data_IF_763300474407
#
_entry.id   IF_763300474407
#
_cell.length_a   1.000
_cell.length_b   1.000
_cell.length_c   1.000
_cell.angle_alpha   90.00
_cell.angle_beta   90.00
_cell.angle_gamma   90.00
#
_symmetry.space_group_name_H-M   'P 1'
#
loop_
_entity.id
_entity.type
_entity.pdbx_description
1 polymer ?
#
# COMPACT_ATOMS: atom_id res chain seq x y z
N UNK A 1 -14.89 -1.83 0.82
CA UNK A 1 -15.05 -0.41 0.20
C UNK A 1 -16.61 0.18 0.72
N UNK A 2 -16.71 1.24 0.71
CA UNK A 2 -17.52 1.80 1.70
C UNK A 2 -18.27 3.02 -0.14
N UNK A 3 -19.16 3.45 0.05
CA UNK A 3 -19.64 3.81 -1.35
C UNK A 3 -20.61 4.99 -0.71
N UNK A 4 -20.19 6.19 -1.33
CA UNK A 4 -20.88 7.70 -0.85
C UNK A 4 -22.53 7.76 -1.34
N UNK A 5 -23.01 6.85 -1.53
CA UNK A 5 -24.66 6.62 -2.38
C UNK A 5 -24.96 5.09 -2.41
N UNK A 6 -25.94 5.06 -1.42
CA UNK A 6 -26.23 3.38 -1.61
C UNK A 6 -26.96 3.04 -2.56
N UNK A 7 -26.51 2.17 -3.69
CA UNK A 7 -26.94 1.68 -5.24
C UNK A 7 -26.55 0.50 -5.16
N UNK A 8 -27.75 0.07 -6.25
CA UNK A 8 -27.63 -0.82 -6.46
C UNK A 8 -26.87 -1.50 -7.47
N UNK A 9 -25.77 -2.39 -7.11
CA UNK A 9 -24.56 -2.78 -7.50
C UNK A 9 -25.01 -4.45 -8.42
N UNK A 10 -24.37 -4.81 -9.51
CA UNK A 10 -24.51 -6.28 -10.00
C UNK A 10 -23.40 -7.02 -8.57
N UNK A 11 -23.00 -8.07 -9.15
CA UNK A 11 -21.75 -8.75 -8.40
C UNK A 11 -20.42 -7.96 -8.89
N UNK A 12 -19.53 -7.99 -8.02
CA UNK A 12 -18.53 -7.59 -8.22
C UNK A 12 -16.99 -8.39 -7.69
N UNK A 13 -16.42 -8.22 -8.38
CA UNK A 13 -14.99 -9.57 -7.58
C UNK A 13 -13.61 -8.11 -7.38
N UNK A 14 -13.01 -8.65 -6.08
CA UNK A 14 -12.46 -7.56 -5.37
C UNK A 14 -11.05 -8.20 -5.29
N UNK A 15 -9.78 -8.09 -5.71
CA UNK A 15 -9.00 -8.19 -5.38
C UNK A 15 -7.83 -7.52 -3.80
N UNK A 16 -7.29 -8.77 -3.01
CA UNK A 16 -6.73 -8.57 -1.94
C UNK A 16 -5.71 -8.75 -1.86
N UNK A 17 -4.76 -8.02 -1.01
CA UNK A 17 -3.36 -8.19 -0.24
C UNK A 17 -3.69 -8.90 0.87
N UNK A 18 -2.42 -9.41 1.85
CA UNK A 18 -2.68 -9.31 2.98
C UNK A 18 -0.52 -9.41 3.30
N UNK A 19 -0.21 -8.92 4.48
CA UNK A 19 1.18 -8.54 4.76
C UNK A 19 1.32 -8.63 6.14
N UNK A 20 2.28 -9.90 6.76
CA UNK A 20 2.30 -9.51 7.97
C UNK A 20 2.73 -8.16 8.23
N UNK A 21 2.31 -7.80 10.12
CA UNK A 21 2.78 -6.30 9.68
C UNK A 21 4.49 -6.49 10.55
N UNK A 22 5.21 -5.38 10.11
CA UNK A 22 6.73 -5.11 10.20
C UNK A 22 7.22 -4.83 8.72
N UNK A 23 8.53 -4.91 8.62
CA UNK A 23 9.35 -4.46 7.36
C UNK A 23 9.96 -5.97 6.92
N UNK A 24 9.91 -6.63 6.03
CA UNK A 24 10.45 -7.73 5.23
C UNK A 24 10.75 -7.06 4.02
N UNK A 25 11.80 -7.95 3.92
CA UNK A 25 12.05 -8.28 2.26
C UNK A 25 11.46 -9.70 1.80
N UNK A 26 10.81 -9.62 0.93
CA UNK A 26 10.11 -10.57 0.20
C UNK A 26 10.99 -11.13 -0.88
N UNK A 27 10.86 -12.27 -1.69
CA UNK A 27 11.32 -12.97 -2.72
C UNK A 27 10.85 -11.83 -3.67
N UNK A 28 11.91 -11.87 -4.82
CA UNK A 28 12.65 -10.86 -5.60
C UNK A 28 12.84 -9.60 -5.16
N UNK A 29 13.54 -9.40 -3.97
CA UNK A 29 13.99 -8.25 -3.51
C UNK A 29 12.88 -7.11 -2.92
N UNK A 30 11.75 -7.50 -2.83
CA UNK A 30 10.30 -6.28 -2.72
C UNK A 30 10.59 -5.80 -1.09
N UNK A 31 11.32 -4.67 -1.23
CA UNK A 31 11.02 -4.62 0.15
C UNK A 31 9.38 -3.80 0.72
N UNK A 32 9.16 -4.66 1.60
CA UNK A 32 7.67 -4.48 2.19
C UNK A 32 7.94 -3.94 3.83
N UNK A 33 7.13 -2.84 3.77
CA UNK A 33 6.54 -2.70 5.52
C UNK A 33 5.49 -2.24 5.57
N UNK A 34 4.43 -2.92 6.52
CA UNK A 34 3.33 -2.93 7.05
C UNK A 34 2.66 -2.51 8.39
N UNK A 35 1.70 -2.14 8.37
CA UNK A 35 1.22 -1.68 9.51
C UNK A 35 -0.31 -0.87 9.83
N UNK A 36 -0.80 -0.50 10.85
CA UNK A 36 -2.09 -0.04 11.90
C UNK A 36 -1.33 1.31 11.91
N UNK A 37 -2.34 1.81 11.71
CA UNK A 37 -2.39 3.63 12.70
C UNK A 37 -3.90 3.77 12.87
N UNK A 38 -4.32 4.17 14.25
CA UNK A 38 -5.36 4.16 14.61
C UNK A 38 -5.40 5.87 14.40
N UNK A 39 -6.26 6.49 13.62
CA UNK A 39 -6.34 7.82 13.21
C UNK A 39 -7.88 8.49 13.85
N UNK A 40 -7.75 10.04 14.56
CA UNK A 40 -9.60 10.49 14.58
C UNK A 40 -9.75 11.43 13.38
N UNK A 41 -7.93 11.94 12.78
CA UNK A 41 -8.07 12.87 12.14
C UNK A 41 -8.97 12.80 10.28
N UNK A 42 -10.17 13.58 10.42
CA UNK A 42 -10.49 13.63 8.70
C UNK A 42 -9.90 14.84 8.28
N UNK A 43 -10.30 14.88 6.81
CA UNK A 43 -10.03 15.60 5.34
C UNK A 43 -11.53 15.96 5.29
N UNK A 44 -11.86 16.55 5.05
CA UNK A 44 -13.09 16.94 4.21
C UNK A 44 -12.78 18.09 3.15
N UNK A 45 -13.69 17.78 1.87
CA UNK A 45 -14.27 18.53 0.47
C UNK A 45 -13.60 19.91 1.05
N UNK A 46 -12.57 20.78 0.50
CA UNK A 46 -12.31 22.48 0.32
C UNK A 46 -11.42 22.40 1.86
N UNK A 47 -10.97 21.43 2.10
CA UNK A 47 -9.42 21.79 3.72
C UNK A 47 -8.60 21.61 3.03
N UNK A 48 -7.74 21.68 4.14
CA UNK A 48 -6.15 21.58 4.01
C UNK A 48 -6.12 19.72 3.76
N UNK A 49 -5.33 19.05 3.55
CA UNK A 49 -5.07 18.02 3.72
C UNK A 49 -3.93 17.81 5.12
N UNK A 50 -4.57 17.64 6.69
CA UNK A 50 -3.66 17.17 7.39
C UNK A 50 -4.50 15.82 7.91
N UNK A 51 -3.21 14.75 8.65
CA UNK A 51 -2.58 13.56 8.97
C UNK A 51 -2.02 13.66 9.55
N UNK A 52 -1.94 12.55 10.15
CA UNK A 52 -1.04 11.34 11.11
C UNK A 52 0.46 11.42 10.71
N UNK A 53 1.44 11.52 10.96
CA UNK A 53 2.46 11.22 10.56
C UNK A 53 2.65 9.79 10.83
N UNK A 54 3.72 8.63 9.35
CA UNK A 54 4.07 7.38 9.97
C UNK A 54 5.55 7.49 9.35
N UNK A 55 6.46 7.33 10.91
CA UNK A 55 7.47 6.77 10.15
C UNK A 55 8.06 5.45 9.98
N UNK A 56 8.56 5.23 8.98
CA UNK A 56 9.34 3.79 8.49
C UNK A 56 10.40 3.22 9.12
N UNK A 57 10.55 2.13 10.06
CA UNK A 57 11.84 1.52 10.32
C UNK A 57 12.87 1.99 9.79
N UNK A 58 13.03 2.20 8.29
CA UNK A 58 14.11 2.25 7.96
C UNK A 58 13.84 2.98 6.31
N UNK A 59 14.09 3.89 5.89
CA UNK A 59 14.07 4.72 4.55
C UNK A 59 14.36 3.26 4.09
N UNK A 60 13.25 3.68 2.67
CA UNK A 60 13.07 3.27 1.76
C UNK A 60 14.09 3.73 0.42
N UNK A 61 15.07 2.84 -0.44
CA UNK A 61 15.73 3.28 -1.18
C UNK A 61 15.35 4.70 -2.53
N UNK A 62 14.16 4.22 -2.36
CA UNK A 62 13.39 5.40 -3.55
C UNK A 62 12.10 5.54 -2.73
N UNK A 63 10.80 6.34 -3.21
CA UNK A 63 9.38 6.56 -2.93
C UNK A 63 9.44 5.67 -2.51
N UNK A 64 8.10 5.12 -1.80
CA UNK A 64 7.33 3.58 -1.99
C UNK A 64 5.78 4.21 -2.56
N UNK A 65 5.48 2.63 -2.78
CA UNK A 65 4.17 2.91 -3.00
C UNK A 65 3.01 2.38 -1.98
N UNK A 66 2.59 3.11 -1.50
CA UNK A 66 1.35 3.00 -0.43
C UNK A 66 0.32 2.40 -0.46
N UNK A 67 -0.23 1.10 -0.05
CA UNK A 67 -1.86 0.72 -0.46
C UNK A 67 -1.98 0.93 1.18
N UNK A 68 -3.56 1.70 0.84
CA UNK A 68 -4.38 1.57 2.28
C UNK A 68 -5.58 2.16 2.02
N UNK A 69 -6.34 1.60 3.34
CA UNK A 69 -7.97 0.84 3.59
C UNK A 69 -7.77 1.05 5.32
N UNK A 70 -9.21 1.65 5.32
CA UNK A 70 -9.95 1.55 6.95
C UNK A 70 -10.02 -0.47 7.29
N UNK A 71 -9.76 -0.70 8.46
CA UNK A 71 -9.94 -1.99 8.63
C UNK A 71 -11.13 -1.90 9.67
N UNK A 72 -11.34 -1.03 10.37
CA UNK A 72 -12.81 -0.79 10.96
C UNK A 72 -13.67 -0.41 10.36
N UNK A 73 -15.55 -0.15 11.50
CA UNK A 73 -16.05 0.50 10.82
C UNK A 73 -16.69 1.33 12.26
N UNK A 74 -16.36 2.16 12.30
CA UNK A 74 -16.63 3.42 13.74
C UNK A 74 -17.74 4.33 13.34
N UNK A 75 -17.68 5.06 11.88
CA UNK A 75 -18.42 5.92 11.57
C UNK A 75 -19.62 5.78 10.73
N UNK A 76 -20.79 6.06 11.16
CA UNK A 76 -21.93 6.25 10.29
C UNK A 76 -21.78 7.06 9.42
N UNK A 77 -21.26 8.08 9.14
CA UNK A 77 -21.28 8.51 7.58
C UNK A 77 -20.08 8.02 6.85
N UNK A 78 -19.81 7.84 5.97
CA UNK A 78 -19.00 7.94 4.80
C UNK A 78 -17.76 7.79 5.09
N UNK A 79 -17.04 6.73 5.32
CA UNK A 79 -15.41 7.48 5.07
C UNK A 79 -14.36 6.46 4.42
N UNK A 80 -13.35 6.78 4.03
CA UNK A 80 -12.30 6.74 2.90
C UNK A 80 -11.24 6.84 3.88
N UNK A 81 -10.04 6.52 3.83
CA UNK A 81 -7.84 7.08 4.05
C UNK A 81 -7.85 7.07 2.65
N UNK A 82 -7.12 8.72 3.20
CA UNK A 82 -6.13 9.20 2.22
C UNK A 82 -4.51 9.05 3.22
N UNK A 83 -3.58 9.12 1.66
CA UNK A 83 -2.47 9.54 1.85
C UNK A 83 -1.51 10.65 1.08
N UNK A 84 -0.89 11.09 1.84
CA UNK A 84 0.15 11.99 1.80
C UNK A 84 1.38 12.35 2.14
N UNK A 85 2.22 12.97 1.27
CA UNK A 85 3.77 13.24 1.73
C UNK A 85 4.52 12.56 1.90
N UNK A 86 4.38 11.29 0.50
CA UNK A 86 4.88 10.40 0.82
C UNK A 86 6.76 10.83 0.40
N UNK A 87 7.29 10.05 1.21
CA UNK A 87 8.89 10.15 1.32
C UNK A 87 9.48 8.62 1.85
N UNK A 88 10.84 8.51 1.39
CA UNK A 88 11.62 7.00 1.56
C UNK A 88 11.61 6.90 2.96
N UNK A 89 11.38 7.85 3.94
CA UNK A 89 11.26 7.46 5.46
C UNK A 89 9.72 7.32 5.87
N UNK A 90 8.78 7.95 5.65
CA UNK A 90 7.45 8.95 6.38
C UNK A 90 6.80 8.96 5.12
N UNK A 91 5.80 9.19 5.53
CA UNK A 91 4.16 9.42 5.22
C UNK A 91 3.14 9.96 5.83
N UNK A 92 1.96 10.87 5.52
CA UNK A 92 0.95 10.87 6.34
C UNK A 92 -0.26 10.07 5.80
N UNK A 93 -1.29 9.72 7.10
CA UNK A 93 -2.19 9.31 6.36
C UNK A 93 -3.56 9.32 7.37
N UNK A 94 -4.79 9.91 6.97
CA UNK A 94 -6.07 10.45 7.39
C UNK A 94 -6.86 9.37 7.04
N UNK A 95 -8.77 9.78 7.20
CA UNK A 95 -9.53 9.11 6.86
C UNK A 95 -10.04 10.47 5.92
N UNK A 96 -10.62 10.11 5.30
CA UNK A 96 -11.36 10.78 3.99
C UNK A 96 -12.89 11.29 4.32
N UNK A 97 -13.52 11.87 4.68
CA UNK A 97 -14.78 12.72 4.66
C UNK A 97 -15.96 12.67 3.50
N UNK A 98 -15.33 12.79 2.36
CA UNK A 98 -15.73 13.56 1.37
C UNK A 98 -16.49 14.49 2.05
N UNK A 99 -17.55 14.94 1.10
CA UNK A 99 -18.43 16.50 1.34
C UNK A 99 -19.49 15.27 2.58
N UNK A 100 -19.56 14.50 3.06
CA UNK A 100 -20.67 13.61 3.86
C UNK A 100 -20.37 14.40 5.82
N UNK A 101 -18.55 14.01 6.23
CA UNK A 101 -18.87 13.71 7.42
C UNK A 101 -18.55 14.80 8.17
N UNK A 102 -19.29 15.48 9.56
CA UNK A 102 -18.75 16.42 9.90
C UNK A 102 -18.14 16.12 11.51
N UNK A 103 -17.94 14.63 12.47
CA UNK A 103 -17.82 14.45 12.98
C UNK A 103 -16.73 13.00 12.94
N UNK A 104 -15.80 12.87 13.54
CA UNK A 104 -15.07 11.26 13.50
C UNK A 104 -15.14 10.75 14.85
N UNK A 105 -15.65 9.35 14.74
CA UNK A 105 -14.57 8.28 15.52
C UNK A 105 -13.89 8.10 15.06
N UNK A 106 -12.52 7.36 16.00
CA UNK A 106 -11.20 7.05 15.54
C UNK A 106 -11.25 5.79 14.70
N UNK A 107 -10.52 5.56 13.45
CA UNK A 107 -10.72 4.17 12.97
C UNK A 107 -8.76 3.66 12.58
N UNK A 108 -8.77 2.57 12.79
CA UNK A 108 -7.58 2.00 12.40
C UNK A 108 -7.80 1.52 10.76
N UNK A 109 -6.58 2.30 10.26
CA UNK A 109 -6.05 2.73 8.96
C UNK A 109 -5.04 1.34 8.81
N UNK A 110 -5.52 0.51 8.01
CA UNK A 110 -4.01 -0.46 7.78
C UNK A 110 -3.79 0.16 6.94
N UNK A 111 -2.23 -0.13 6.24
CA UNK A 111 -1.19 0.25 5.58
C UNK A 111 -0.23 -0.65 4.95
N UNK A 112 0.48 -0.42 3.80
CA UNK A 112 1.74 -1.61 3.37
C UNK A 112 2.19 -0.83 2.41
N UNK A 113 3.46 -0.53 3.03
CA UNK A 113 4.78 0.34 1.54
C UNK A 113 5.36 -1.04 1.26
N UNK A 114 5.08 -0.45 0.00
CA UNK A 114 6.33 -1.75 -0.99
C UNK A 114 7.51 -0.70 -2.16
N UNK A 115 8.36 -1.79 -2.00
CA UNK A 115 9.37 -0.75 -2.95
C UNK A 115 8.71 -1.03 -4.33
N UNK A 116 9.26 0.08 -5.39
CA UNK A 116 8.87 -0.11 -6.67
C UNK A 116 9.55 -0.77 -7.78
N UNK A 117 9.12 -1.31 -8.25
CA UNK A 117 9.97 -2.35 -8.71
C UNK A 117 8.85 -3.68 -10.08
N UNK A 118 9.83 -4.29 -11.09
CA UNK A 118 8.82 -5.35 -11.67
C UNK A 118 9.73 -6.89 -11.81
N UNK A 119 8.98 -7.56 -11.80
CA UNK A 119 10.37 -9.08 -11.51
C UNK A 119 9.90 -10.45 -11.97
N UNK A 120 10.13 -11.30 -11.71
CA UNK A 120 9.83 -12.77 -11.41
C UNK A 120 10.39 -13.23 -10.04
N UNK A 121 9.73 -13.91 -9.41
CA UNK A 121 10.68 -15.00 -8.63
C UNK A 121 9.97 -16.12 -9.12
N UNK A 122 10.48 -17.78 -8.63
CA UNK A 122 10.17 -18.60 -8.64
C UNK A 122 8.42 -18.91 -8.55
N UNK A 123 8.11 -18.17 -7.70
CA UNK A 123 6.39 -18.45 -7.07
C UNK A 123 5.36 -17.21 -8.16
N UNK A 124 5.71 -15.90 -8.30
CA UNK A 124 5.08 -15.00 -9.06
C UNK A 124 5.70 -14.35 -9.92
N UNK A 125 5.02 -13.47 -10.69
CA UNK A 125 5.60 -12.28 -11.43
C UNK A 125 4.57 -10.81 -10.91
N UNK A 126 5.01 -10.12 -10.32
CA UNK A 126 4.97 -8.72 -9.91
C UNK A 126 5.15 -7.23 -10.36
N UNK A 127 4.59 -6.62 -10.34
CA UNK A 127 4.32 -5.34 -11.50
C UNK A 127 4.20 -4.24 -9.86
N UNK A 128 4.98 -3.39 -9.05
CA UNK A 128 4.48 -2.23 -8.39
C UNK A 128 5.33 -1.25 -8.94
N UNK A 129 4.21 0.08 -8.92
CA UNK A 129 4.49 1.37 -9.26
C UNK A 129 3.43 2.57 -9.06
N UNK A 130 3.55 3.57 -9.56
CA UNK A 130 3.04 4.54 -9.34
C UNK A 130 2.76 5.48 -10.89
N UNK A 131 2.13 5.90 -11.03
CA UNK A 131 1.89 7.48 -12.05
C UNK A 131 0.86 8.33 -11.71
N UNK A 132 0.73 9.50 -12.59
CA UNK A 132 -0.18 10.78 -12.26
C UNK A 132 -1.47 9.77 -13.02
N UNK A 133 -2.59 10.05 -13.03
CA UNK A 133 -3.90 9.69 -13.27
C UNK A 133 -4.26 10.22 -14.41
N UNK A 134 -3.76 12.41 -14.77
CA UNK A 134 -3.65 12.47 -16.10
C UNK A 134 -5.14 13.58 -15.88
N UNK A 135 -6.00 13.18 -16.95
CA UNK A 135 -7.27 13.27 -17.32
C UNK A 135 -8.58 12.19 -16.85
N UNK A 136 -7.72 11.60 -15.85
CA UNK A 136 -8.38 10.26 -15.52
C UNK A 136 -9.34 10.59 -13.92
N UNK A 137 -10.40 11.79 -14.33
CA UNK A 137 -11.38 12.44 -13.19
C UNK A 137 -12.65 11.85 -13.03
N UNK A 138 -12.57 10.68 -12.92
CA UNK A 138 -13.87 9.43 -12.65
C UNK A 138 -14.93 9.97 -13.45
N UNK A 139 -15.05 11.12 -14.48
CA UNK A 139 -16.13 11.35 -14.99
C UNK A 139 -16.83 10.32 -16.14
N UNK A 140 -16.94 9.32 -16.46
CA UNK A 140 -17.32 8.75 -17.65
C UNK A 140 -18.40 9.40 -18.63
N UNK A 141 -18.24 10.01 -19.70
CA UNK A 141 -18.54 10.42 -21.08
C UNK A 141 -18.77 11.77 -21.61
N UNK A 142 -17.17 12.51 -20.36
CA UNK A 142 -17.09 13.96 -21.20
C UNK A 142 -15.83 14.20 -21.45
N UNK A 143 -14.97 13.47 -22.70
CA UNK A 143 -13.87 13.65 -22.47
C UNK A 143 -12.71 13.36 -21.93
N UNK A 144 -13.51 12.57 -21.12
CA UNK A 144 -11.99 11.96 -19.76
C UNK A 144 -11.91 10.48 -20.23
N UNK A 145 -10.65 10.05 -19.70
CA UNK A 145 -10.43 8.61 -20.42
C UNK A 145 -10.04 8.09 -18.91
N UNK A 146 -10.31 6.37 -18.99
CA UNK A 146 -9.81 5.71 -17.66
C UNK A 146 -8.19 6.24 -17.60
N UNK A 147 -7.02 6.08 -16.41
CA UNK A 147 -5.90 6.09 -16.46
C UNK A 147 -5.99 4.49 -17.04
N UNK A 148 -4.63 4.23 -17.90
CA UNK A 148 -4.35 3.24 -18.15
C UNK A 148 -3.27 2.61 -17.80
N UNK A 149 -3.51 1.37 -15.94
CA UNK A 149 -1.93 1.19 -15.89
C UNK A 149 -1.69 -0.26 -16.97
N UNK A 150 -0.49 0.29 -17.61
CA UNK A 150 0.07 -1.05 -18.45
C UNK A 150 0.66 -1.96 -17.79
N UNK A 151 0.17 -3.09 -17.68
CA UNK A 151 0.95 -4.46 -16.92
C UNK A 151 1.80 -5.02 -18.04
N UNK A 152 2.79 -5.86 -17.78
CA UNK A 152 3.69 -6.72 -18.83
C UNK A 152 3.89 -7.72 -18.45
N UNK A 153 4.68 -8.91 -19.28
CA UNK A 153 4.85 -10.45 -18.81
C UNK A 153 3.79 -10.82 -17.67
N UNK A 154 2.44 -11.01 -17.85
CA UNK A 154 1.81 -11.91 -17.16
C UNK A 154 0.89 -12.21 -18.08
N UNK A 155 0.72 -14.01 -18.14
CA UNK A 155 0.09 -14.47 -19.47
C UNK A 155 -1.51 -14.71 -18.84
N UNK A 156 -2.05 -14.18 -17.58
CA UNK A 156 -3.41 -14.10 -17.34
C UNK A 156 -3.72 -12.43 -16.55
N UNK A 157 -4.77 -12.16 -16.33
CA UNK A 157 -4.92 -10.74 -15.25
C UNK A 157 -4.49 -10.92 -13.77
N UNK A 158 -4.06 -10.30 -13.58
CA UNK A 158 -3.18 -10.44 -12.43
C UNK A 158 -4.20 -10.17 -11.10
N UNK A 159 -3.46 -10.75 -9.90
CA UNK A 159 -4.43 -9.35 -8.93
C UNK A 159 -3.94 -8.24 -8.67
N UNK A 160 -4.49 -6.95 -9.07
CA UNK A 160 -4.12 -5.70 -8.63
C UNK A 160 -4.68 -5.02 -7.53
N UNK A 161 -3.66 -4.68 -6.62
CA UNK A 161 -4.57 -3.02 -5.57
C UNK A 161 -3.93 -1.78 -5.80
N UNK A 162 -4.89 -1.09 -6.11
CA UNK A 162 -4.85 0.19 -6.42
C UNK A 162 -5.44 1.54 -5.10
N UNK A 163 -4.43 2.43 -5.27
CA UNK A 163 -4.76 3.16 -4.23
C UNK A 163 -4.26 4.71 -4.17
N UNK A 164 -4.57 5.85 -3.98
CA UNK A 164 -4.52 7.06 -4.41
C UNK A 164 -3.09 7.24 -3.24
N UNK A 165 -2.09 7.74 -4.07
CA UNK A 165 -0.80 7.91 -3.25
C UNK A 165 -0.42 10.22 -3.37
N UNK A 166 -1.31 10.26 -4.23
CA UNK A 166 -1.13 11.98 -3.95
C UNK A 166 -2.56 12.43 -4.50
N UNK A 167 -3.40 13.41 -3.28
CA UNK A 167 -3.71 14.80 -4.36
C UNK A 167 -4.14 15.96 -4.00
N UNK A 168 -3.88 16.66 -5.24
CA UNK A 168 -3.22 17.55 -5.54
C UNK A 168 -4.07 19.01 -5.34
N UNK A 169 -5.33 18.94 -5.57
CA UNK A 169 -6.40 20.29 -4.71
C UNK A 169 -6.60 19.68 -3.11
N UNK A 170 -8.19 19.89 -3.00
CA UNK A 170 -8.67 20.48 -2.06
C UNK A 170 -9.55 19.43 -1.39
N UNK A 171 -10.25 18.63 -2.72
CA UNK A 171 -11.60 17.73 -2.42
C UNK A 171 -10.41 16.09 -2.57
N UNK A 172 -11.50 15.10 -1.87
CA UNK A 172 -11.17 14.16 -1.74
C UNK A 172 -11.47 13.28 -2.96
N UNK A 173 -10.58 12.31 -3.49
CA UNK A 173 -10.58 11.37 -4.11
C UNK A 173 -10.38 9.89 -4.10
N UNK A 174 -11.08 9.01 -5.03
CA UNK A 174 -10.75 7.63 -4.50
C UNK A 174 -10.27 6.58 -5.89
N UNK A 175 -9.51 5.37 -5.50
CA UNK A 175 -9.16 4.50 -6.98
C UNK A 175 -10.35 4.01 -7.06
N UNK A 176 -11.20 4.33 -8.63
CA UNK A 176 -11.92 3.08 -9.20
C UNK A 176 -11.74 2.47 -10.26
N UNK A 177 -12.44 1.14 -10.35
CA UNK A 177 -11.72 0.11 -11.59
C UNK A 177 -12.39 0.93 -12.87
N UNK A 178 -12.10 1.09 -13.77
CA UNK A 178 -12.79 1.55 -15.25
C UNK A 178 -13.21 0.20 -16.08
N UNK A 179 -13.58 -0.90 -15.41
CA UNK A 179 -14.20 -1.96 -16.23
C UNK A 179 -13.26 -3.07 -16.63
N UNK A 180 -12.47 -2.43 -17.40
CA UNK A 180 -11.04 -3.40 -17.69
C UNK A 180 -10.19 -3.90 -17.00
N UNK A 181 -10.20 -5.32 -17.00
CA UNK A 181 -8.68 -5.28 -16.38
C UNK A 181 -8.79 -6.51 -17.23
N UNK A 182 -7.01 -6.71 -17.86
CA UNK A 182 -6.69 -8.12 -18.39
C UNK A 182 -5.08 -8.28 -18.09
N UNK A 183 -4.66 -9.26 -18.84
CA UNK A 183 -3.15 -9.45 -18.12
C UNK A 183 -2.02 -8.24 -18.81
N UNK A 184 -2.79 -7.19 -19.98
CA UNK A 184 -1.97 -6.29 -20.09
C UNK A 184 -2.02 -5.28 -19.62
N UNK A 185 -3.72 -5.21 -18.95
CA UNK A 185 -4.03 -3.22 -18.92
C UNK A 185 -4.75 -3.45 -17.74
N UNK A 186 -5.07 -2.32 -16.82
CA UNK A 186 -5.83 -2.27 -15.73
C UNK A 186 -6.35 -0.71 -16.22
N UNK A 187 -7.74 -0.34 -16.23
CA UNK A 187 -8.44 0.96 -16.11
C UNK A 187 -8.75 1.15 -14.21
N UNK A 188 -7.97 2.51 -14.35
CA UNK A 188 -8.45 2.98 -13.12
C UNK A 188 -9.58 4.49 -13.39
N UNK A 189 -9.78 5.08 -12.41
CA UNK A 189 -10.18 6.11 -12.63
C UNK A 189 -9.87 7.13 -10.82
N UNK A 190 -9.68 7.93 -10.72
CA UNK A 190 -9.41 8.90 -9.24
C UNK A 190 -10.87 9.34 -9.10
N UNK A 191 -11.69 9.31 -8.49
CA UNK A 191 -12.97 9.43 -8.41
C UNK A 191 -13.39 10.10 -7.05
N UNK A 192 -13.78 11.51 -6.92
CA UNK A 192 -14.25 12.34 -6.29
C UNK A 192 -15.55 12.27 -6.22
N UNK A 193 -16.28 13.01 -4.98
CA UNK A 193 -17.76 12.61 -4.73
C UNK A 193 -18.26 13.82 -5.65
N UNK A 194 -19.72 13.75 -5.11
CA UNK A 194 -20.44 14.59 -6.07
C UNK A 194 -21.60 15.15 -5.04
N UNK A 195 -21.12 15.27 -3.94
CA UNK A 195 -21.92 15.74 -2.63
C UNK A 195 -21.69 17.16 -2.74
N UNK A 196 -22.35 17.92 -2.58
CA UNK A 196 -22.71 19.54 -2.56
C UNK A 196 -22.57 20.09 -3.79
N UNK A 197 -21.53 19.30 -5.18
CA UNK A 197 -21.55 19.75 -6.46
C UNK A 197 -22.01 18.83 -7.20
N UNK A 198 -21.77 19.17 -8.68
CA UNK A 198 -21.72 17.89 -9.68
C UNK A 198 -20.29 18.25 -10.47
N UNK A 199 -19.33 18.78 -9.79
CA UNK A 199 -17.86 18.89 -10.21
C UNK A 199 -16.92 17.52 -10.13
N UNK A 200 -16.41 17.36 -10.58
CA UNK A 200 -15.16 15.80 -10.49
C UNK A 200 -13.86 16.71 -10.90
N UNK A 201 -13.44 17.36 -11.53
CA UNK A 201 -12.26 17.59 -12.36
C UNK A 201 -11.71 18.34 -11.48
N UNK A 202 -10.47 17.79 -11.48
CA UNK A 202 -9.38 17.71 -10.69
C UNK A 202 -8.41 18.03 -10.79
N UNK A 203 -7.33 18.50 -10.32
CA UNK A 203 -6.10 18.41 -11.07
C UNK A 203 -5.17 16.98 -10.71
N UNK A 204 -4.21 16.37 -11.16
CA UNK A 204 -3.91 15.06 -11.18
C UNK A 204 -3.72 14.33 -9.88
N UNK A 205 -4.45 13.71 -9.41
CA UNK A 205 -3.34 13.25 -8.15
C UNK A 205 -2.64 11.65 -9.13
N UNK A 206 -2.09 11.10 -7.83
CA UNK A 206 -1.43 10.03 -8.15
C UNK A 206 -1.78 8.70 -7.52
N UNK A 207 -2.04 7.24 -8.56
CA UNK A 207 -2.19 6.38 -8.18
C UNK A 207 -0.77 5.79 -7.47
N UNK A 208 -1.04 4.43 -6.80
CA UNK A 208 -0.08 3.79 -6.37
C UNK A 208 -0.81 2.32 -6.99
N UNK A 209 0.47 1.20 -6.66
CA UNK A 209 -0.37 -0.13 -7.35
C UNK A 209 0.79 -0.57 -6.93
N UNK A 210 0.10 -1.98 -6.60
CA UNK A 210 0.39 -3.52 -6.79
C UNK A 210 0.34 -4.60 -7.51
N UNK A 211 0.40 -5.31 -8.33
CA UNK A 211 -0.16 -6.44 -9.10
C UNK A 211 0.85 -7.88 -9.27
N UNK A 212 0.36 -8.83 -8.67
CA UNK A 212 0.89 -10.09 -8.73
C UNK A 212 0.21 -10.99 -9.53
N UNK A 213 0.82 -11.99 -9.83
CA UNK A 213 -0.17 -13.70 -10.52
C UNK A 213 -1.11 -13.48 -9.02
N UNK A 214 -2.17 -13.96 -10.04
CA UNK A 214 -3.58 -14.96 -8.81
C UNK A 214 -2.89 -15.67 -8.15
N UNK A 215 -3.08 -15.52 -6.75
CA UNK A 215 -2.90 -16.61 -5.84
C UNK A 215 -1.16 -16.57 -5.43
N UNK A 216 -0.69 -15.75 -5.61
CA UNK A 216 0.59 -15.60 -4.93
C UNK A 216 1.03 -15.56 -3.74
N UNK A 217 2.03 -16.29 -2.92
CA UNK A 217 2.06 -16.29 -1.80
C UNK A 217 3.62 -16.01 -1.87
N UNK A 218 4.43 -14.93 -1.31
CA UNK A 218 5.70 -14.15 -1.50
C UNK A 218 5.73 -14.68 0.07
N UNK A 219 7.18 -15.15 0.27
CA UNK A 219 7.75 -15.76 1.50
C UNK A 219 9.05 -14.17 1.44
N UNK A 220 9.25 -14.31 2.83
CA UNK A 220 10.48 -13.68 2.88
C UNK A 220 11.63 -14.50 2.02
N UNK A 221 12.63 -13.45 1.50
CA UNK A 221 13.62 -13.50 1.03
C UNK A 221 14.70 -13.91 1.88
N UNK A 222 14.95 -15.17 2.32
CA UNK A 222 15.98 -16.02 3.44
C UNK A 222 17.35 -16.07 2.61
N UNK A 223 17.65 -15.83 0.63
CA UNK A 223 18.53 -16.06 0.20
C UNK A 223 19.49 -14.27 0.92
N UNK A 224 18.77 -13.07 1.59
CA UNK A 224 19.35 -11.79 1.85
C UNK A 224 19.43 -12.28 3.27
N UNK A 225 19.24 -13.34 4.14
CA UNK A 225 20.20 -13.41 5.37
C UNK A 225 21.24 -14.31 5.56
N UNK A 226 22.21 -14.10 4.36
CA UNK A 226 23.24 -14.50 4.56
C UNK A 226 24.02 -13.25 4.88
N UNK A 227 24.03 -12.27 5.71
CA UNK A 227 25.08 -11.85 6.43
C UNK A 227 24.74 -11.16 8.01
N UNK A 228 24.44 -12.52 8.31
CA UNK A 228 24.80 -12.06 9.94
C UNK A 228 26.11 -11.93 9.93
N UNK A 229 26.41 -10.35 10.31
CA UNK A 229 27.76 -10.30 10.77
C UNK A 229 28.09 -11.25 11.74
N UNK A 230 29.37 -12.01 11.17
CA UNK A 230 29.94 -12.80 12.16
C UNK A 230 30.44 -11.55 13.70
N UNK A 231 29.65 -11.74 14.69
CA UNK A 231 30.19 -11.15 15.66
C UNK A 231 31.49 -11.50 15.62
N UNK A 232 32.74 -10.49 16.09
CA UNK A 232 33.58 -11.35 16.70
C UNK A 232 33.45 -12.14 18.44
N UNK A 233 34.23 -13.57 18.15
CA UNK A 233 33.97 -14.02 19.45
C UNK A 233 34.91 -13.47 20.14
N UNK A 234 34.25 -13.66 21.58
CA UNK A 234 34.99 -12.57 22.12
C UNK A 234 36.30 -13.70 22.51
N UNK A 235 37.30 -13.34 22.93
CA UNK A 235 38.44 -14.18 23.27
C UNK A 235 38.81 -15.55 22.94
N UNK A 236 38.98 -16.36 22.10
CA UNK A 236 40.01 -17.47 22.47
C UNK A 236 39.85 -18.14 23.89
N UNK A 237 38.79 -19.06 23.92
CA UNK A 237 39.10 -19.89 25.96
C UNK A 237 37.56 -19.66 26.68
N UNK A 238 37.05 -18.75 26.31
CA UNK A 238 35.58 -18.72 27.11
C UNK A 238 34.60 -19.96 26.70
N UNK A 239 33.74 -20.45 27.71
CA UNK A 239 33.15 -21.69 27.98
C UNK A 239 31.90 -20.87 27.92
N UNK A 240 30.81 -21.16 26.92
CA UNK A 240 29.62 -20.97 27.25
C UNK A 240 28.69 -21.43 28.66
N UNK A 241 27.99 -20.22 29.45
CA UNK A 241 27.66 -20.37 30.52
C UNK A 241 26.21 -20.16 30.62
N UNK A 242 25.71 -19.45 29.35
CA UNK A 242 23.99 -19.79 28.65
C UNK A 242 23.87 -19.32 27.42
N UNK A 243 22.62 -19.35 27.25
CA UNK A 243 22.05 -19.54 25.78
C UNK A 243 21.90 -18.59 25.41
N UNK A 244 22.71 -17.00 26.09
CA UNK A 244 22.73 -16.03 25.88
C UNK A 244 24.61 -15.72 24.87
N UNK A 245 25.21 -16.61 25.41
CA UNK A 245 26.58 -16.73 24.63
C UNK A 245 26.81 -16.35 23.63
N UNK A 246 26.38 -17.39 22.82
CA UNK A 246 26.52 -18.61 21.82
C UNK A 246 26.10 -18.07 20.41
N UNK A 247 26.81 -16.90 19.21
CA UNK A 247 26.65 -16.95 18.13
C UNK A 247 27.02 -18.13 17.20
N UNK A 248 25.99 -18.99 16.19
CA UNK A 248 26.47 -19.78 15.75
C UNK A 248 26.55 -21.18 16.55
N UNK A 249 25.71 -22.31 15.56
CA UNK A 249 25.27 -23.65 15.68
C UNK A 249 26.09 -24.19 16.64
N UNK A 250 26.03 -24.47 18.16
CA UNK A 250 26.76 -25.52 18.61
C UNK A 250 26.07 -27.01 18.55
N UNK A 251 27.31 -28.01 17.74
CA UNK A 251 27.26 -28.91 18.03
C UNK A 251 28.11 -29.43 19.41
N UNK A 252 27.00 -30.13 19.90
CA UNK A 252 27.54 -30.96 21.40
C UNK A 252 29.20 -30.98 22.27
N UNK A 253 28.83 -30.73 23.38
CA UNK A 253 29.77 -30.71 24.28
C UNK A 253 31.34 -30.08 24.04
N UNK A 254 31.41 -28.60 23.67
CA UNK A 254 32.56 -27.73 23.97
C UNK A 254 33.19 -28.08 22.52
N UNK A 255 33.57 -26.28 22.06
CA UNK A 255 34.17 -25.45 21.12
C UNK A 255 33.19 -25.34 19.94
N UNK A 256 33.37 -24.28 19.49
CA UNK A 256 32.89 -23.13 18.68
C UNK A 256 34.09 -23.28 17.36
N UNK A 257 33.95 -24.00 16.20
CA UNK A 257 34.78 -24.22 15.28
C UNK A 257 34.00 -22.75 13.62
#
# INVERSE_FOLDING_TARGET
MQEPKNGAHPAESVSYIVVESGRNILKGGIVVEAGIKSSSTIHRSGENFNGDSVQFVEAFSSIPVILHGLMTHSNNDFMASFVKNIATDSFTVAMEAAGTGTNSNGEDIGWIALSPGSGSTSDARFMIGSANDGESDGVTGKGQSAHIITLTGFNEPPAIVVSINDITDTDGAWARGGGTSDKDVQEVYAEEDKIGDRDQKHNDEKFGWAAFEKNTILDVDTSAAVSAIALPCGDIGEACKDSNDCCGYCTGSGTCA
#
